data_IF_231658849960
#
_entry.id   IF_231658849960
#
_cell.length_a   1.000
_cell.length_b   1.000
_cell.length_c   1.000
_cell.angle_alpha   90.00
_cell.angle_beta   90.00
_cell.angle_gamma   90.00
#
_symmetry.space_group_name_H-M   'P 1'
#
loop_
_entity.id
_entity.type
_entity.pdbx_description
1 polymer ?
#
# COMPACT_ATOMS: atom_id res chain seq x y z
N UNK A 1 5.98 -6.87 14.85
CA UNK A 1 7.32 -6.64 13.32
C UNK A 1 6.30 -6.23 12.52
N UNK A 2 6.48 -5.32 11.87
CA UNK A 2 5.89 -4.38 10.33
C UNK A 2 6.84 -5.25 9.29
N UNK A 3 5.98 -5.01 8.26
CA UNK A 3 5.94 -6.41 7.13
C UNK A 3 7.10 -5.14 6.33
N UNK A 4 5.11 -4.02 6.00
CA UNK A 4 6.17 -3.12 5.01
C UNK A 4 5.50 -1.97 5.53
N UNK A 5 6.38 -0.88 4.84
CA UNK A 5 5.90 0.69 4.96
C UNK A 5 5.82 1.18 3.39
N UNK A 6 5.28 1.73 3.03
CA UNK A 6 4.00 2.64 1.76
C UNK A 6 4.21 4.09 2.12
N UNK A 7 4.25 4.95 1.20
CA UNK A 7 3.68 6.21 1.46
C UNK A 7 2.83 6.30 0.45
N UNK A 8 1.48 6.83 1.41
CA UNK A 8 0.43 6.76 0.69
C UNK A 8 -0.28 8.24 0.80
N UNK A 9 -0.87 9.17 0.30
CA UNK A 9 -1.83 10.44 0.20
C UNK A 9 -2.36 10.62 1.34
N UNK A 10 -1.95 11.49 2.15
CA UNK A 10 -2.87 11.88 3.30
C UNK A 10 -4.09 12.45 2.89
N UNK A 11 -5.47 12.00 2.98
CA UNK A 11 -6.52 12.51 3.05
C UNK A 11 -6.99 13.65 3.52
N UNK A 12 -6.22 13.96 4.64
CA UNK A 12 -6.47 15.27 5.35
C UNK A 12 -5.72 16.54 4.83
N UNK A 13 -4.41 16.21 4.65
CA UNK A 13 -3.65 17.16 4.29
C UNK A 13 -2.71 17.58 2.60
N UNK A 14 -3.12 15.95 2.06
CA UNK A 14 -2.51 15.87 0.39
C UNK A 14 -0.90 15.52 1.12
N UNK A 15 -0.24 15.77 1.56
CA UNK A 15 0.88 15.38 1.84
C UNK A 15 1.51 13.79 1.81
N UNK A 16 2.66 13.11 2.05
CA UNK A 16 2.53 12.25 1.67
C UNK A 16 3.13 11.33 3.14
N UNK A 17 2.00 10.22 3.54
CA UNK A 17 2.61 9.75 4.61
C UNK A 17 2.50 8.50 4.87
N UNK A 18 3.32 7.84 5.91
CA UNK A 18 4.14 6.64 5.86
C UNK A 18 2.71 6.07 6.34
N UNK A 19 2.66 4.49 5.66
CA UNK A 19 1.69 3.50 6.11
C UNK A 19 2.08 2.13 6.83
N UNK A 20 2.43 1.80 7.71
CA UNK A 20 2.71 0.95 8.30
C UNK A 20 1.85 -1.17 7.62
N UNK A 21 2.32 -1.23 7.18
CA UNK A 21 1.32 -2.93 6.89
C UNK A 21 1.46 -3.77 7.77
N UNK A 22 0.60 -5.40 8.22
CA UNK A 22 1.00 -6.54 8.22
C UNK A 22 -0.69 -7.19 7.64
N UNK A 23 -0.05 -8.47 7.10
CA UNK A 23 -1.50 -9.47 6.32
C UNK A 23 -1.71 -8.17 5.66
N UNK A 24 -1.28 -7.16 4.47
CA UNK A 24 -1.95 -6.55 4.10
C UNK A 24 -2.96 -5.31 4.74
N UNK A 25 -2.45 -5.31 5.70
CA UNK A 25 -3.92 -4.56 6.72
C UNK A 25 -2.71 -3.12 7.36
N UNK A 26 -3.33 -2.20 7.24
CA UNK A 26 -2.86 -1.19 7.97
C UNK A 26 -2.91 -1.20 9.38
N UNK A 27 -1.62 -1.05 9.90
CA UNK A 27 -1.78 -1.06 11.22
C UNK A 27 -1.04 0.16 12.46
N UNK A 28 -0.15 0.93 11.28
CA UNK A 28 0.13 1.91 11.81
C UNK A 28 0.36 3.67 10.74
N UNK A 29 0.18 4.47 11.53
CA UNK A 29 0.03 5.69 10.05
C UNK A 29 1.16 6.88 10.54
N UNK A 30 1.99 7.33 10.31
CA UNK A 30 2.56 8.61 10.62
C UNK A 30 2.51 9.55 9.42
N UNK A 31 1.65 10.55 9.89
CA UNK A 31 1.64 11.99 8.95
C UNK A 31 2.63 13.09 9.33
N UNK A 32 3.79 13.92 8.37
CA UNK A 32 4.65 14.58 8.89
C UNK A 32 3.86 16.09 9.26
N UNK A 33 2.61 15.99 8.72
CA UNK A 33 1.83 17.44 9.37
C UNK A 33 1.43 16.84 10.37
N UNK A 34 1.57 16.02 11.31
CA UNK A 34 0.92 16.01 12.64
C UNK A 34 -0.96 15.49 12.36
N UNK A 35 -1.23 15.22 10.92
CA UNK A 35 -2.94 14.99 11.09
C UNK A 35 -3.16 13.65 11.74
N UNK A 36 -4.39 13.51 12.32
CA UNK A 36 -4.44 11.98 13.17
C UNK A 36 -5.40 11.83 12.23
N UNK A 37 -4.65 10.52 11.92
CA UNK A 37 -5.17 9.51 10.77
C UNK A 37 -5.38 8.20 11.59
N UNK A 38 -6.46 7.38 11.17
CA UNK A 38 -6.70 6.30 11.79
C UNK A 38 -6.09 4.77 10.46
N UNK A 39 -5.24 3.66 11.01
CA UNK A 39 -4.75 3.02 10.17
C UNK A 39 -6.47 2.54 9.33
N UNK A 40 -7.63 2.68 9.57
CA UNK A 40 -9.01 2.42 8.94
C UNK A 40 -9.13 3.14 7.65
N UNK A 41 -8.51 4.52 7.39
CA UNK A 41 -8.73 5.54 6.39
C UNK A 41 -7.90 4.92 5.35
N UNK A 42 -7.00 4.10 5.47
CA UNK A 42 -6.11 3.09 4.18
C UNK A 42 -6.74 1.95 4.04
N UNK A 43 -7.59 1.05 4.49
CA UNK A 43 -8.16 0.04 4.54
C UNK A 43 -8.58 -0.48 2.58
N UNK A 44 -9.10 0.53 1.92
CA UNK A 44 -9.19 0.71 0.51
C UNK A 44 -8.03 1.05 -0.36
N UNK A 45 -7.10 1.51 0.17
CA UNK A 45 -5.79 1.27 -0.82
C UNK A 45 -5.34 -0.15 -0.67
N UNK A 46 -5.30 -0.99 0.76
CA UNK A 46 -5.13 -2.23 0.45
C UNK A 46 -5.78 -3.38 0.13
N UNK A 47 -7.16 -2.35 0.05
CA UNK A 47 -7.74 -3.79 -1.27
C UNK A 47 -7.47 -3.41 -2.75
N UNK A 48 -7.33 -2.14 -2.89
CA UNK A 48 -6.86 -1.40 -4.41
C UNK A 48 -5.50 -2.70 -4.92
N UNK A 49 -4.42 -2.70 -3.75
CA UNK A 49 -3.05 -3.30 -3.69
C UNK A 49 -3.85 -4.82 -3.65
N UNK A 50 -4.55 -5.36 -3.55
CA UNK A 50 -4.54 -7.09 -3.31
C UNK A 50 -5.44 -7.25 -4.15
N UNK A 51 -5.97 -6.42 -4.93
CA UNK A 51 -6.31 -6.47 -6.62
C UNK A 51 -5.39 -6.55 -7.38
N UNK A 52 -4.68 -5.86 -7.69
CA UNK A 52 -3.23 -5.47 -8.08
C UNK A 52 -2.41 -6.59 -8.14
N UNK A 53 -2.16 -7.13 -7.17
CA UNK A 53 -1.20 -8.75 -7.17
C UNK A 53 -1.88 -9.79 -7.60
N UNK A 54 -3.20 -10.10 -7.59
CA UNK A 54 -4.11 -10.98 -8.53
C UNK A 54 -4.46 -10.48 -9.91
N UNK A 55 -3.80 -9.70 -10.28
CA UNK A 55 -3.91 -9.28 -11.28
C UNK A 55 -2.23 -9.81 -12.36
N UNK A 56 -1.50 -9.60 -11.48
CA UNK A 56 0.02 -9.56 -11.61
C UNK A 56 0.11 -11.35 -11.44
N UNK A 57 -0.61 -12.01 -11.18
CA UNK A 57 -0.05 -13.13 -10.73
C UNK A 57 -1.19 -14.06 -12.47
N UNK A 58 -1.71 -13.10 -13.46
CA UNK A 58 -2.23 -13.87 -14.85
C UNK A 58 -0.80 -13.33 -15.66
N UNK A 59 -0.10 -12.58 -15.58
CA UNK A 59 1.12 -12.36 -16.46
C UNK A 59 2.46 -13.41 -16.15
N UNK A 60 2.81 -14.26 -15.64
CA UNK A 60 3.49 -15.12 -15.75
C UNK A 60 3.43 -16.06 -17.15
N UNK A 61 3.77 -16.01 -18.40
CA UNK A 61 4.01 -16.19 -19.40
C UNK A 61 3.92 -15.57 -20.49
N UNK A 62 5.35 -15.26 -21.00
CA UNK A 62 6.72 -15.64 -21.89
C UNK A 62 7.86 -15.32 -21.74
N UNK A 63 8.73 -15.30 -20.86
CA UNK A 63 10.45 -14.88 -21.48
C UNK A 63 10.54 -15.74 -22.91
N UNK A 64 10.06 -15.09 -23.71
CA UNK A 64 10.90 -15.28 -25.11
C UNK A 64 12.31 -15.13 -25.46
N UNK A 65 13.51 -15.79 -24.67
CA UNK A 65 14.39 -15.51 -25.45
C UNK A 65 15.23 -15.32 -26.59
N UNK A 66 15.34 -14.00 -26.95
CA UNK A 66 16.34 -13.41 -28.26
C UNK A 66 17.30 -14.08 -28.28
N UNK A 67 17.35 -14.61 -29.92
CA UNK A 67 18.45 -15.08 -30.31
C UNK A 67 18.16 -14.84 -32.37
#
# INVERSE_FOLDING_TARGET
MIERVTWETCPRCGHATAVAWIDGRPVEVDCPSGCRLSPADFLQEAARTKHRTSSLSRWSATVSRWR
#
